data_IF_416896700013
#
_entry.id   IF_416896700013
#
_cell.length_a   1.000
_cell.length_b   1.000
_cell.length_c   1.000
_cell.angle_alpha   90.00
_cell.angle_beta   90.00
_cell.angle_gamma   90.00
#
_symmetry.space_group_name_H-M   'P 1'
#
loop_
_entity.id
_entity.type
_entity.pdbx_description
1 polymer ?
#
# COMPACT_ATOMS: atom_id res chain seq x y z
N UNK A 1 -10.25 31.47 -30.99
CA UNK A 1 -10.29 29.74 -30.64
C UNK A 1 -9.30 29.36 -29.53
N UNK A 2 -10.07 29.15 -28.81
CA UNK A 2 -9.02 28.98 -27.35
C UNK A 2 -8.68 27.34 -27.38
N UNK A 3 -7.24 27.20 -27.75
CA UNK A 3 -7.29 25.69 -27.37
C UNK A 3 -6.89 25.80 -25.70
N UNK A 4 -7.93 24.71 -25.52
CA UNK A 4 -7.94 24.07 -24.20
C UNK A 4 -7.29 23.10 -24.06
N UNK A 5 -5.97 23.40 -23.26
CA UNK A 5 -4.55 21.85 -23.24
C UNK A 5 -5.72 21.37 -22.06
N UNK A 6 -6.29 20.00 -22.13
CA UNK A 6 -6.49 19.09 -21.18
C UNK A 6 -5.04 18.49 -20.77
N UNK A 7 -4.87 19.31 -19.47
CA UNK A 7 -3.64 18.66 -18.24
C UNK A 7 -4.09 17.13 -18.21
N UNK A 8 -3.82 16.38 -18.89
CA UNK A 8 -3.55 15.23 -18.23
C UNK A 8 -3.23 14.24 -17.23
N UNK A 9 -3.57 14.21 -16.19
CA UNK A 9 -2.71 13.98 -14.92
C UNK A 9 -1.84 13.03 -15.04
N UNK A 10 -0.81 12.53 -14.93
CA UNK A 10 0.68 11.55 -14.83
C UNK A 10 0.40 10.71 -13.49
N UNK A 11 -0.03 8.97 -13.73
CA UNK A 11 -0.40 8.05 -12.72
C UNK A 11 0.42 7.25 -12.83
N UNK A 12 1.56 7.31 -12.00
CA UNK A 12 2.80 6.09 -11.93
C UNK A 12 2.41 4.94 -10.57
N UNK A 13 2.45 3.53 -11.01
CA UNK A 13 2.73 2.92 -9.58
C UNK A 13 3.99 2.59 -9.87
N UNK A 14 5.00 3.11 -9.14
CA UNK A 14 6.45 2.71 -9.07
C UNK A 14 7.29 1.63 -7.95
N UNK A 15 8.23 0.47 -8.25
CA UNK A 15 8.31 -0.34 -7.53
C UNK A 15 9.12 0.31 -6.89
N UNK A 16 9.49 -0.10 -5.36
CA UNK A 16 10.30 0.69 -4.48
C UNK A 16 12.02 0.32 -5.39
N UNK A 17 13.23 1.02 -5.10
CA UNK A 17 13.85 1.09 -5.44
C UNK A 17 15.37 1.32 -4.49
N UNK A 18 16.35 0.97 -4.69
CA UNK A 18 17.44 1.12 -3.45
C UNK A 18 18.07 2.73 -3.81
N UNK A 19 17.47 3.43 -5.04
CA UNK A 19 17.77 4.28 -5.55
C UNK A 19 16.79 5.60 -5.20
N UNK A 20 15.86 5.20 -4.22
CA UNK A 20 14.86 6.31 -3.95
C UNK A 20 15.59 7.48 -3.31
N UNK A 21 15.18 8.70 -3.30
CA UNK A 21 15.97 9.53 -2.72
C UNK A 21 14.81 10.41 -1.64
N UNK A 22 15.24 11.92 -1.68
CA UNK A 22 14.51 12.50 -0.98
C UNK A 22 13.39 12.78 -0.93
N UNK A 23 12.61 12.40 -2.22
CA UNK A 23 10.93 12.70 -2.64
C UNK A 23 10.10 11.98 -2.01
N UNK A 24 10.83 10.77 -2.13
CA UNK A 24 9.88 9.42 -1.00
C UNK A 24 10.08 9.45 0.46
N UNK A 25 11.76 9.52 0.70
CA UNK A 25 11.65 9.49 2.26
C UNK A 25 11.02 10.81 2.55
N UNK A 26 10.61 12.36 2.30
CA UNK A 26 9.75 13.03 2.42
C UNK A 26 8.21 13.03 2.65
N UNK A 27 8.13 12.39 2.09
CA UNK A 27 6.65 11.80 1.46
C UNK A 27 6.27 10.64 2.18
N UNK A 28 7.11 10.05 2.76
CA UNK A 28 7.08 8.91 4.17
C UNK A 28 7.18 10.01 5.45
N UNK A 29 7.28 10.99 5.67
CA UNK A 29 7.49 11.52 6.73
C UNK A 29 6.26 12.10 7.27
N UNK A 30 5.38 12.15 6.13
CA UNK A 30 4.02 12.83 6.16
C UNK A 30 3.21 11.96 6.41
N UNK A 31 3.51 10.34 6.24
CA UNK A 31 2.75 9.27 6.93
C UNK A 31 2.79 8.48 8.16
N UNK A 32 2.11 8.57 9.39
CA UNK A 32 2.51 8.12 10.56
C UNK A 32 2.70 6.81 10.86
N UNK A 33 3.77 6.70 11.86
CA UNK A 33 4.08 5.53 11.81
C UNK A 33 3.42 4.35 12.33
N UNK A 34 2.21 4.63 13.02
CA UNK A 34 1.25 3.25 12.50
C UNK A 34 0.06 4.27 12.53
N UNK A 35 -0.88 4.09 11.07
CA UNK A 35 -2.28 4.48 11.23
C UNK A 35 -2.87 3.66 10.90
N UNK A 36 -4.02 3.03 11.25
CA UNK A 36 -5.31 2.26 10.53
C UNK A 36 -4.58 1.39 10.24
N UNK A 37 -3.98 0.13 10.96
CA UNK A 37 -3.68 -0.72 10.58
C UNK A 37 -2.25 -1.07 9.58
N UNK A 38 -1.51 0.22 8.95
CA UNK A 38 -0.44 0.04 8.34
C UNK A 38 1.13 0.94 8.82
N UNK A 39 1.86 0.24 8.66
CA UNK A 39 2.95 0.33 9.37
C UNK A 39 4.13 1.19 8.29
N UNK A 40 5.14 2.45 8.99
CA UNK A 40 5.42 2.79 8.59
C UNK A 40 7.11 3.48 9.00
N UNK A 41 8.08 2.24 8.68
CA UNK A 41 9.53 2.08 9.61
C UNK A 41 10.27 3.83 9.51
N UNK A 42 9.85 4.39 8.25
CA UNK A 42 10.71 5.54 8.06
C UNK A 42 10.30 6.51 8.82
N UNK A 43 8.78 6.85 9.10
CA UNK A 43 8.42 8.09 10.36
C UNK A 43 9.40 8.01 11.17
N UNK A 44 10.09 9.65 10.93
CA UNK A 44 11.30 9.65 12.12
C UNK A 44 12.88 9.04 12.01
N UNK A 45 12.66 8.26 11.02
CA UNK A 45 14.09 7.94 10.93
C UNK A 45 15.10 8.61 10.05
N UNK A 46 16.32 8.71 10.76
CA UNK A 46 17.22 9.60 9.69
C UNK A 46 17.79 9.29 8.53
N UNK A 47 17.66 9.84 7.11
CA UNK A 47 17.93 9.65 5.92
C UNK A 47 18.75 8.86 5.62
N UNK A 48 19.83 8.61 6.21
CA UNK A 48 20.75 7.27 6.03
C UNK A 48 20.77 6.25 6.43
N UNK A 49 19.91 6.08 7.60
CA UNK A 49 19.31 4.57 7.89
C UNK A 49 17.96 4.30 6.76
N UNK A 50 17.23 5.29 6.26
CA UNK A 50 16.42 5.20 5.05
C UNK A 50 17.26 4.87 4.04
N UNK A 51 17.83 4.53 3.53
CA UNK A 51 19.01 4.24 2.67
C UNK A 51 19.17 2.38 2.97
N UNK A 52 19.46 2.41 4.28
CA UNK A 52 19.20 0.64 5.25
C UNK A 52 18.19 0.18 4.60
N UNK A 53 17.22 0.55 4.55
CA UNK A 53 15.41 0.38 4.98
C UNK A 53 14.94 0.12 3.11
N UNK A 54 15.86 0.82 2.59
CA UNK A 54 15.46 1.14 1.45
C UNK A 54 15.81 -0.74 0.46
N UNK A 55 17.17 -0.56 0.98
CA UNK A 55 17.39 -2.21 0.94
C UNK A 55 16.98 -3.45 1.38
N UNK A 56 16.86 -3.08 2.45
CA UNK A 56 15.54 -4.00 3.18
C UNK A 56 14.45 -4.72 2.92
N UNK A 57 14.07 -3.43 1.93
CA UNK A 57 12.43 -4.19 1.33
C UNK A 57 12.74 -4.27 -0.14
N UNK A 58 13.98 -4.39 -0.69
CA UNK A 58 14.32 -4.46 -1.74
C UNK A 58 14.77 -6.10 -1.49
N UNK A 59 15.17 -6.89 -0.63
CA UNK A 59 16.06 -7.76 -0.31
C UNK A 59 14.12 -8.86 -0.10
N UNK A 60 13.58 -8.05 0.33
CA UNK A 60 12.28 -8.67 0.92
C UNK A 60 11.60 -9.69 -0.28
N UNK A 61 11.03 -8.22 -0.96
CA UNK A 61 11.12 -8.33 -2.89
C UNK A 61 11.57 -9.67 -3.04
N UNK A 62 12.73 -10.09 -3.22
CA UNK A 62 13.16 -10.82 -4.05
C UNK A 62 13.35 -11.95 -2.94
N UNK A 63 12.57 -12.56 -1.95
CA UNK A 63 12.57 -13.17 -0.66
C UNK A 63 13.81 -13.29 -0.17
N UNK A 64 14.60 -12.88 0.27
CA UNK A 64 16.10 -12.50 1.06
C UNK A 64 15.86 -11.95 2.05
N UNK A 65 16.68 -12.21 3.11
CA UNK A 65 16.54 -11.82 4.37
C UNK A 65 15.67 -11.74 5.29
N UNK A 66 14.37 -12.78 4.73
CA UNK A 66 13.52 -12.41 5.38
C UNK A 66 12.90 -13.10 7.42
N UNK A 67 12.49 -12.44 7.86
CA UNK A 67 11.78 -12.85 9.31
C UNK A 67 11.44 -14.20 9.43
N UNK A 68 11.54 -14.86 10.81
CA UNK A 68 10.77 -16.11 10.14
C UNK A 68 9.05 -15.82 10.29
N UNK A 69 8.54 -16.37 9.64
CA UNK A 69 6.91 -16.18 9.23
C UNK A 69 6.86 -14.97 8.36
N UNK A 70 7.58 -14.71 7.97
CA UNK A 70 7.14 -13.48 7.03
C UNK A 70 7.11 -13.70 5.87
N UNK A 71 6.09 -13.25 4.94
CA UNK A 71 6.06 -12.96 3.41
C UNK A 71 7.03 -12.37 2.61
N UNK A 72 7.05 -12.68 1.34
CA UNK A 72 7.91 -12.07 0.43
C UNK A 72 6.67 -10.65 0.29
N UNK A 73 7.28 -9.67 0.01
CA UNK A 73 6.41 -8.31 -0.37
C UNK A 73 7.12 -7.27 -1.41
N UNK A 74 6.12 -6.90 -2.58
CA UNK A 74 6.69 -5.55 -2.71
C UNK A 74 6.49 -4.69 -2.81
N UNK A 75 7.16 -3.34 -2.66
CA UNK A 75 6.91 -1.76 -2.12
C UNK A 75 6.58 -0.73 -3.45
N UNK A 76 5.76 -0.38 -3.43
CA UNK A 76 5.39 0.60 -4.22
C UNK A 76 5.00 2.16 -3.66
N UNK A 77 5.64 2.70 -4.49
CA UNK A 77 5.35 4.48 -4.93
C UNK A 77 4.08 4.81 -5.72
N UNK A 78 2.83 5.36 -5.60
CA UNK A 78 2.44 6.19 -5.99
C UNK A 78 3.14 7.24 -6.28
N UNK A 79 3.43 7.73 -7.42
CA UNK A 79 3.91 9.11 -7.86
C UNK A 79 2.50 9.78 -8.57
N UNK A 80 2.03 11.10 -9.08
CA UNK A 80 1.12 11.71 -9.58
C UNK A 80 1.80 12.80 -10.02
N UNK A 81 2.07 12.98 -11.31
CA UNK A 81 2.50 14.04 -12.07
C UNK A 81 4.30 13.95 -11.85
N UNK A 82 4.84 13.27 -11.65
CA UNK A 82 5.95 12.49 -11.00
C UNK A 82 6.56 12.75 -9.40
N UNK A 83 5.05 13.27 -8.81
CA UNK A 83 5.22 13.69 -7.27
C UNK A 83 5.00 12.43 -6.54
N UNK A 84 6.06 11.66 -5.60
CA UNK A 84 5.23 10.75 -4.83
C UNK A 84 4.75 11.04 -3.44
N UNK A 85 3.07 10.55 -3.90
CA UNK A 85 2.35 10.55 -2.65
C UNK A 85 1.40 10.04 -1.61
N UNK A 86 1.64 8.35 -2.21
CA UNK A 86 1.05 7.63 -1.48
C UNK A 86 2.46 6.27 -1.45
N UNK A 87 2.29 5.25 -0.52
CA UNK A 87 3.22 3.84 -0.69
C UNK A 87 2.34 2.58 -0.52
N UNK A 88 2.11 1.73 -1.26
CA UNK A 88 1.42 0.48 -1.16
C UNK A 88 3.01 -1.12 -0.89
N UNK A 89 1.79 -1.76 -0.58
CA UNK A 89 2.97 -3.24 -0.23
C UNK A 89 1.76 -4.44 -0.74
N UNK A 90 2.73 -5.27 -1.59
CA UNK A 90 1.02 -6.25 -1.89
C UNK A 90 2.82 -7.62 -1.40
N UNK A 91 1.94 -8.51 -1.01
CA UNK A 91 2.69 -9.75 -0.50
C UNK A 91 2.17 -11.23 -2.07
N UNK A 92 3.61 -11.99 -2.09
CA UNK A 92 3.44 -12.68 -2.84
C UNK A 92 2.51 -13.43 -3.05
N UNK A 93 2.19 -14.10 -1.97
CA UNK A 93 0.99 -15.38 -1.74
C UNK A 93 0.49 -14.80 -0.26
N UNK A 94 -0.95 -15.80 -0.46
CA UNK A 94 -1.55 -15.76 1.37
C UNK A 94 -0.65 -16.88 2.43
N UNK A 95 -1.13 -16.10 3.46
CA UNK A 95 -0.58 -17.10 4.78
C UNK A 95 -1.56 -17.14 5.31
N UNK A 96 -1.87 -18.09 6.63
CA UNK A 96 -2.65 -19.02 7.16
C UNK A 96 -2.58 -18.04 8.23
N UNK A 97 -1.52 -18.25 8.61
CA UNK A 97 -0.89 -17.03 9.97
C UNK A 97 -0.72 -16.08 10.00
N UNK A 98 -0.96 -15.49 8.56
CA UNK A 98 -1.25 -13.40 8.41
C UNK A 98 -2.65 -13.58 8.81
N UNK A 99 -3.17 -14.20 7.96
CA UNK A 99 -4.78 -13.84 7.79
C UNK A 99 -5.43 -14.46 8.97
N UNK A 100 -5.34 -14.98 10.02
CA UNK A 100 -5.66 -15.13 11.54
C UNK A 100 -5.14 -13.98 12.59
N UNK A 101 -4.34 -13.25 12.23
CA UNK A 101 -3.81 -12.15 12.74
C UNK A 101 -4.29 -10.81 12.37
N UNK A 102 -5.02 -10.87 11.15
CA UNK A 102 -5.84 -9.33 10.81
C UNK A 102 -4.83 -9.17 9.46
N UNK A 103 -3.97 -9.73 8.50
CA UNK A 103 -3.13 -9.05 7.99
C UNK A 103 -3.65 -9.63 6.64
N UNK A 104 -3.72 -8.86 5.96
CA UNK A 104 -4.09 -9.29 4.34
C UNK A 104 -2.88 -8.80 3.55
N UNK A 105 -3.89 -9.51 1.86
CA UNK A 105 -2.34 -9.62 0.94
C UNK A 105 -2.03 -8.12 0.79
N UNK A 106 -2.92 -6.88 0.56
CA UNK A 106 -1.80 -5.68 0.24
C UNK A 106 -2.14 -4.36 1.50
N UNK A 107 -1.17 -3.66 1.92
CA UNK A 107 -1.39 -2.41 2.29
C UNK A 107 -1.12 -1.49 2.08
N UNK A 108 -1.56 -0.03 2.04
CA UNK A 108 -1.44 1.21 1.59
C UNK A 108 -1.59 1.99 2.86
N UNK A 109 -1.32 3.52 2.09
CA UNK A 109 -1.32 4.98 2.96
C UNK A 109 -1.15 5.72 2.21
N UNK A 110 -1.68 6.74 2.39
CA UNK A 110 -1.32 8.45 1.76
C UNK A 110 -1.18 9.16 2.72
N UNK A 111 0.10 9.95 1.82
CA UNK A 111 0.79 10.68 3.08
C UNK A 111 0.52 12.18 2.76
N UNK A 112 -0.21 12.92 4.13
CA UNK A 112 -1.65 13.75 4.72
C UNK A 112 -1.57 14.32 3.72
N UNK A 113 -0.82 15.41 3.00
CA UNK A 113 -0.91 16.68 2.42
C UNK A 113 -1.45 15.94 1.15
N UNK A 114 -1.93 15.03 0.65
CA UNK A 114 -2.35 14.53 -0.37
C UNK A 114 -3.64 13.77 0.06
N UNK A 115 -4.42 13.51 0.94
CA UNK A 115 -5.62 12.86 1.75
C UNK A 115 -6.84 13.63 0.74
N UNK A 116 -7.64 13.19 0.51
CA UNK A 116 -9.02 13.52 0.40
C UNK A 116 -9.11 13.96 -0.96
N UNK A 117 -8.09 13.50 -1.97
CA UNK A 117 -8.05 14.38 -3.42
C UNK A 117 -8.22 12.76 -4.52
N UNK A 118 -8.39 11.54 -3.51
CA UNK A 118 -8.90 10.13 -4.42
C UNK A 118 -7.96 9.46 -4.27
N UNK A 119 -6.75 9.76 -4.13
CA UNK A 119 -5.47 8.94 -4.69
C UNK A 119 -5.52 7.68 -3.92
N UNK A 120 -6.24 7.54 -2.52
CA UNK A 120 -6.20 6.30 -1.86
C UNK A 120 -6.79 5.46 -2.77
N UNK A 121 -8.08 5.17 -3.95
CA UNK A 121 -8.49 4.99 -4.17
C UNK A 121 -7.71 4.46 -5.99
N UNK A 122 -6.86 5.66 -5.98
CA UNK A 122 -5.73 4.80 -7.28
C UNK A 122 -4.90 4.18 -7.19
N UNK A 123 -4.55 4.29 -5.48
CA UNK A 123 -3.68 3.42 -5.39
C UNK A 123 -4.40 1.98 -4.83
N UNK A 124 -5.17 1.72 -4.59
CA UNK A 124 -5.71 0.76 -4.38
C UNK A 124 -6.14 -0.17 -5.81
N UNK A 125 -6.57 0.62 -6.49
CA UNK A 125 -7.05 -0.27 -8.12
C UNK A 125 -5.88 -0.82 -8.73
N UNK A 126 -4.72 0.19 -8.57
CA UNK A 126 -3.52 0.06 -9.24
C UNK A 126 -2.80 -1.76 -8.31
N UNK A 127 -2.90 -1.53 -6.93
CA UNK A 127 -2.36 -2.59 -6.08
C UNK A 127 -3.11 -3.73 -6.27
N UNK A 128 -4.18 -3.39 -6.53
CA UNK A 128 -5.47 -5.06 -7.14
C UNK A 128 -4.82 -5.38 -8.47
N UNK A 129 -4.32 -4.80 -9.34
CA UNK A 129 -3.79 -4.91 -10.78
C UNK A 129 -2.00 -5.58 -10.09
N UNK A 130 -1.41 -4.97 -9.40
CA UNK A 130 -0.42 -6.03 -8.92
C UNK A 130 -0.98 -7.51 -8.33
N UNK A 131 -1.71 -7.70 -7.53
CA UNK A 131 -2.37 -8.85 -7.15
C UNK A 131 -2.93 -9.64 -8.10
N UNK A 132 -3.29 -9.16 -8.86
CA UNK A 132 -3.97 -10.04 -10.26
C UNK A 132 -2.54 -10.36 -10.87
N UNK A 133 -1.45 -9.70 -11.34
CA UNK A 133 -0.37 -10.36 -11.65
C UNK A 133 0.75 -11.14 -11.79
N UNK A 134 0.91 -11.12 -9.68
CA UNK A 134 1.40 -12.07 -8.98
C UNK A 134 0.25 -13.32 -9.09
N UNK A 135 -0.80 -13.29 -9.99
CA UNK A 135 -1.44 -15.03 -10.17
C UNK A 135 -2.33 -15.30 -8.85
N UNK A 136 -3.17 -13.90 -7.84
CA UNK A 136 -4.20 -14.26 -7.40
C UNK A 136 -5.03 -14.17 -8.51
N UNK A 137 -6.42 -15.07 -7.50
CA UNK A 137 -7.67 -14.78 -8.27
C UNK A 137 -8.97 -14.19 -6.96
N UNK A 138 -8.56 -13.77 -5.97
CA UNK A 138 -9.02 -13.46 -4.78
C UNK A 138 -8.12 -12.91 -3.81
N UNK A 139 -8.09 -12.19 -2.66
CA UNK A 139 -7.15 -11.55 -2.07
C UNK A 139 -8.17 -11.16 -0.56
N UNK A 140 -7.77 -11.41 0.75
CA UNK A 140 -8.28 -10.82 1.79
C UNK A 140 -7.76 -9.87 2.30
N UNK A 141 -8.84 -8.98 2.69
CA UNK A 141 -8.11 -6.91 3.38
C UNK A 141 -9.09 -7.63 4.84
N UNK A 142 -7.76 -6.92 5.96
CA UNK A 142 -8.38 -6.77 6.91
C UNK A 142 -8.35 -5.19 7.87
N UNK A 143 -9.11 -4.12 6.88
CA UNK A 143 -9.42 -2.68 7.57
C UNK A 143 -9.97 -2.78 9.03
N UNK A 144 -9.44 -1.99 9.81
CA UNK A 144 -9.95 -1.32 11.03
C UNK A 144 -11.79 -0.67 10.50
N UNK A 145 -12.92 -1.25 11.54
CA UNK A 145 -14.02 -0.86 11.56
C UNK A 145 -14.14 0.39 11.08
N UNK A 146 -13.63 1.37 12.05
CA UNK A 146 -12.94 2.94 11.82
C UNK A 146 -12.68 3.56 10.68
N UNK A 147 -12.13 3.02 10.04
CA UNK A 147 -11.37 3.31 8.82
C UNK A 147 -11.95 3.34 7.59
N UNK A 148 -12.96 4.52 7.97
CA UNK A 148 -14.19 4.75 6.91
C UNK A 148 -14.14 4.79 5.28
N UNK A 149 -12.46 5.38 5.29
CA UNK A 149 -12.06 5.75 3.84
C UNK A 149 -11.98 4.57 2.74
N UNK A 150 -11.13 4.02 4.07
CA UNK A 150 -10.64 2.38 3.58
C UNK A 150 -11.92 1.24 3.34
N UNK A 151 -13.02 1.14 3.81
CA UNK A 151 -13.98 0.39 3.93
C UNK A 151 -14.95 1.09 2.52
N UNK A 152 -14.84 2.22 2.41
CA UNK A 152 -15.67 2.74 1.13
C UNK A 152 -14.82 2.11 -0.35
N UNK A 153 -13.85 2.39 0.03
CA UNK A 153 -12.63 2.19 -0.91
C UNK A 153 -12.79 0.74 -1.67
N UNK A 154 -12.98 -0.43 -0.47
CA UNK A 154 -12.79 -1.74 -0.87
C UNK A 154 -14.12 -2.01 -1.11
N UNK A 155 -15.92 -1.54 -0.57
CA UNK A 155 -16.67 -1.90 -1.24
C UNK A 155 -17.12 -1.57 -2.61
N UNK A 156 -16.28 -0.05 -2.44
CA UNK A 156 -16.42 0.39 -4.50
C UNK A 156 -15.80 -0.92 -5.56
N UNK A 157 -14.72 -1.46 -4.99
CA UNK A 157 -13.79 -2.16 -5.63
C UNK A 157 -14.58 -3.88 -6.01
N UNK A 158 -15.27 -3.85 -5.19
CA UNK A 158 -16.28 -5.38 -4.75
C UNK A 158 -16.19 -6.07 -4.29
N UNK A 159 -15.60 -5.84 -3.18
CA UNK A 159 -15.08 -6.57 -2.07
C UNK A 159 -16.26 -7.08 -1.05
N UNK A 160 -16.53 -7.99 -0.33
CA UNK A 160 -17.68 -9.04 0.28
C UNK A 160 -16.77 -8.84 1.39
N UNK A 161 -17.97 -8.07 1.93
CA UNK A 161 -17.47 -8.33 3.93
C UNK A 161 -17.93 -9.91 3.91
N UNK A 162 -17.03 -10.78 4.77
CA UNK A 162 -17.45 -11.95 5.53
C UNK A 162 -17.50 -12.16 6.79
N UNK A 163 -17.15 -10.87 7.38
CA UNK A 163 -17.34 -11.09 8.74
C UNK A 163 -16.33 -9.90 9.61
N UNK A 164 -15.85 -9.96 10.91
CA UNK A 164 -15.00 -9.87 11.33
C UNK A 164 -13.86 -10.10 12.38
N UNK A 165 -12.66 -9.58 12.46
CA UNK A 165 -12.03 -10.05 13.73
C UNK A 165 -11.60 -9.61 14.97
N UNK A 166 -11.65 -9.84 16.06
CA UNK A 166 -11.24 -9.44 17.21
C UNK A 166 -12.46 -7.93 17.19
N UNK A 167 -13.29 -8.20 16.74
CA UNK A 167 -14.24 -7.13 16.89
C UNK A 167 -13.85 -5.40 16.77
N UNK A 168 -12.77 -5.66 16.06
CA UNK A 168 -11.63 -4.20 15.49
C UNK A 168 -11.72 -4.35 13.78
N UNK A 169 -11.57 -5.44 13.07
CA UNK A 169 -11.34 -5.01 11.69
C UNK A 169 -12.25 -6.07 11.00
N UNK A 170 -12.85 -5.53 10.21
CA UNK A 170 -13.61 -5.95 9.04
C UNK A 170 -12.82 -6.99 8.40
N UNK A 171 -13.47 -8.32 7.72
CA UNK A 171 -13.30 -9.36 6.58
C UNK A 171 -13.82 -9.33 5.55
N UNK A 172 -12.72 -8.59 4.66
CA UNK A 172 -13.34 -8.50 2.92
C UNK A 172 -12.55 -9.71 2.07
N UNK A 173 -13.40 -10.14 1.53
CA UNK A 173 -12.43 -10.37 -0.14
C UNK A 173 -13.05 -9.79 -1.17
N UNK A 174 -12.11 -9.97 -1.89
CA UNK A 174 -12.11 -9.46 -3.10
C UNK A 174 -11.65 -10.30 -4.27
N UNK A 175 -12.55 -10.92 -5.48
CA UNK A 175 -12.79 -11.23 -6.54
C UNK A 175 -11.27 -10.32 -7.33
N UNK A 176 -10.64 -10.55 -8.51
CA UNK A 176 -10.00 -10.06 -9.32
C UNK A 176 -9.38 -10.66 -10.40
#
# INVERSE_FOLDING_TARGET
>A
MEIIYKICMVIELLQLSVNNGYDEYNMLQNIEKSENGFTNEVKGMPFDEYKQWLKKEDDYSKSQNLPDNWIPQTTFFLNIDGIPVGIGRVRHYSSEYLEQNGVGNLGYGIAKPYRGKGYGNILFENLLIKCKLLGYKRIKLFPYINNISTNKIMLKHGAKLLGTINDEKHIYEIEI
#
